data_IF_369405542247
#
_entry.id   IF_369405542247
#
_cell.length_a   1.000
_cell.length_b   1.000
_cell.length_c   1.000
_cell.angle_alpha   90.00
_cell.angle_beta   90.00
_cell.angle_gamma   90.00
#
_symmetry.space_group_name_H-M   'P 1'
#
loop_
_entity.id
_entity.type
_entity.pdbx_description
1 polymer ?
#
# COMPACT_ATOMS: atom_id res chain seq x y z
N UNK A 1 -2.41 1.07 -14.97
CA UNK A 1 -2.67 0.85 -16.53
C UNK A 1 -4.21 0.51 -16.45
N UNK A 2 -4.78 1.26 -17.45
CA UNK A 2 -5.87 1.23 -18.52
C UNK A 2 -6.44 0.43 -19.06
N UNK A 3 -6.00 -0.42 -19.43
CA UNK A 3 -6.02 -1.57 -20.46
C UNK A 3 -6.11 -2.83 -19.56
N UNK A 4 -5.08 -3.22 -18.81
CA UNK A 4 -4.58 -4.19 -17.71
C UNK A 4 -4.84 -3.86 -16.21
N UNK A 5 -6.37 -3.39 -15.59
CA UNK A 5 -6.15 -2.84 -14.31
C UNK A 5 -5.59 -3.90 -13.07
N UNK A 6 -5.13 -5.43 -13.66
CA UNK A 6 -4.47 -6.10 -12.82
C UNK A 6 -2.98 -6.07 -12.43
N UNK A 7 -2.10 -5.23 -13.18
CA UNK A 7 -1.26 -4.92 -12.95
C UNK A 7 -0.81 -3.67 -12.54
N UNK A 8 -1.73 -3.45 -12.01
CA UNK A 8 -1.33 -2.14 -10.68
C UNK A 8 -1.66 -2.71 -9.20
N UNK A 9 -2.35 -4.28 -9.08
CA UNK A 9 -2.12 -5.10 -7.56
C UNK A 9 -1.09 -5.66 -7.44
N UNK A 10 -0.93 -4.91 -6.33
CA UNK A 10 0.69 -5.56 -5.77
C UNK A 10 0.13 -5.86 -3.91
N UNK A 11 0.92 -7.16 -3.19
CA UNK A 11 0.64 -7.45 -2.28
C UNK A 11 2.27 -7.69 -1.14
N UNK A 12 3.19 -6.82 -2.01
CA UNK A 12 4.58 -6.15 -1.40
C UNK A 12 4.02 -4.91 -1.09
N UNK A 13 5.18 -4.61 -0.34
CA UNK A 13 5.58 -2.78 0.01
C UNK A 13 6.97 -2.46 -1.27
N UNK A 14 7.40 -3.57 -1.99
CA UNK A 14 8.31 -3.11 -2.85
C UNK A 14 7.60 -3.84 -3.67
N UNK A 15 7.10 -2.69 -5.03
CA UNK A 15 6.82 -2.78 -5.85
C UNK A 15 7.68 -4.07 -7.07
N UNK A 16 6.61 -4.89 -8.09
CA UNK A 16 7.05 -5.89 -8.72
C UNK A 16 7.75 -5.34 -9.71
N UNK A 17 9.19 -5.75 -10.32
CA UNK A 17 9.49 -5.77 -11.70
C UNK A 17 10.35 -3.98 -11.04
N UNK A 18 10.60 -3.58 -9.83
CA UNK A 18 11.47 -2.37 -9.58
C UNK A 18 13.19 -2.35 -9.47
N UNK A 19 13.17 -3.76 -8.66
CA UNK A 19 14.71 -4.02 -7.90
C UNK A 19 14.74 -5.60 -8.47
N UNK A 20 16.09 -5.52 -8.95
CA UNK A 20 16.68 -6.83 -9.81
C UNK A 20 17.89 -6.82 -9.17
N UNK A 21 18.38 -7.91 -8.51
CA UNK A 21 19.55 -8.70 -8.09
C UNK A 21 20.71 -8.58 -9.36
N UNK A 22 22.09 -9.16 -9.05
CA UNK A 22 23.05 -8.96 -9.69
C UNK A 22 22.26 -9.99 -10.75
N UNK A 23 21.75 -11.26 -10.77
CA UNK A 23 21.77 -12.09 -11.96
C UNK A 23 19.97 -11.81 -12.55
N UNK A 24 19.73 -10.43 -11.97
CA UNK A 24 18.26 -10.11 -13.03
C UNK A 24 17.41 -10.21 -12.35
N UNK A 25 17.18 -11.20 -11.04
CA UNK A 25 15.92 -12.06 -10.89
C UNK A 25 15.10 -10.85 -9.98
N UNK A 26 13.93 -10.38 -9.98
CA UNK A 26 13.15 -9.46 -9.26
C UNK A 26 13.15 -9.87 -7.39
N UNK A 27 13.42 -9.04 -7.07
CA UNK A 27 13.27 -8.98 -6.00
C UNK A 27 12.09 -9.86 -5.24
N UNK A 28 10.88 -9.69 -5.53
CA UNK A 28 9.66 -9.89 -5.54
C UNK A 28 9.51 -11.35 -5.54
N UNK A 29 10.62 -11.71 -6.49
CA UNK A 29 10.18 -13.24 -6.81
C UNK A 29 11.28 -14.11 -5.62
N UNK A 30 11.89 -13.46 -4.78
CA UNK A 30 12.74 -14.12 -3.53
C UNK A 30 11.44 -15.31 -2.90
N UNK A 31 12.11 -16.05 -2.18
CA UNK A 31 11.34 -17.36 -1.26
C UNK A 31 10.56 -16.32 -0.92
N UNK A 32 10.60 -15.56 -0.24
CA UNK A 32 10.23 -15.65 1.29
C UNK A 32 8.54 -14.64 0.50
N UNK A 33 9.04 -13.61 -0.25
CA UNK A 33 7.90 -13.23 -1.08
C UNK A 33 7.55 -13.16 -2.28
N UNK A 34 7.73 -14.45 -2.79
CA UNK A 34 7.09 -14.76 -4.09
C UNK A 34 5.61 -15.72 -3.81
N UNK A 35 5.23 -16.13 -2.52
CA UNK A 35 3.73 -16.23 -2.05
C UNK A 35 3.21 -15.10 -2.20
N UNK A 36 3.30 -13.77 -2.11
CA UNK A 36 2.23 -12.98 -1.87
C UNK A 36 2.63 -12.17 -3.83
N UNK A 37 3.30 -12.21 -4.31
CA UNK A 37 3.69 -11.82 -5.49
C UNK A 37 2.76 -12.95 -6.29
N UNK A 38 2.90 -14.28 -6.57
CA UNK A 38 2.32 -15.27 -7.08
C UNK A 38 0.39 -15.62 -6.36
N UNK A 39 0.20 -14.70 -5.67
CA UNK A 39 -0.96 -14.94 -5.04
C UNK A 39 -2.12 -13.87 -5.80
N UNK A 40 -1.70 -13.03 -6.41
CA UNK A 40 -2.58 -12.06 -7.41
C UNK A 40 -3.38 -11.76 -6.75
N UNK A 41 -4.86 -11.79 -7.02
CA UNK A 41 -6.03 -11.22 -6.38
C UNK A 41 -6.36 -12.14 -5.31
N UNK A 42 -6.01 -13.65 -5.54
CA UNK A 42 -5.59 -14.97 -4.33
C UNK A 42 -5.16 -14.29 -2.84
N UNK A 43 -5.27 -13.22 -2.55
CA UNK A 43 -4.79 -12.49 -1.21
C UNK A 43 -6.43 -11.99 -0.74
N UNK A 44 -7.57 -12.14 -1.46
CA UNK A 44 -8.41 -11.22 -0.82
C UNK A 44 -9.59 -13.20 -0.87
N UNK A 45 -9.75 -13.01 0.27
CA UNK A 45 -9.84 -14.60 1.05
C UNK A 45 -11.33 -14.10 1.83
N UNK A 46 -12.18 -13.30 1.91
CA UNK A 46 -13.63 -13.27 2.51
C UNK A 46 -13.71 -14.28 3.35
N UNK A 47 -14.15 -15.76 3.16
CA UNK A 47 -14.11 -17.19 3.77
C UNK A 47 -13.21 -17.08 5.28
N UNK A 48 -11.99 -16.78 4.90
CA UNK A 48 -10.81 -17.09 5.75
C UNK A 48 -11.17 -15.88 6.56
N UNK A 49 -11.14 -14.71 6.04
CA UNK A 49 -10.95 -13.83 6.92
C UNK A 49 -12.38 -13.76 7.83
N UNK A 50 -13.36 -14.06 7.60
CA UNK A 50 -14.44 -14.27 8.31
C UNK A 50 -14.32 -15.66 9.14
N UNK A 51 -13.54 -16.56 9.11
CA UNK A 51 -12.61 -17.59 10.03
C UNK A 51 -11.95 -16.94 11.15
N UNK A 52 -11.19 -15.30 10.96
CA UNK A 52 -10.55 -15.16 11.83
C UNK A 52 -11.16 -13.61 12.57
N UNK A 53 -11.98 -13.61 11.84
CA UNK A 53 -13.30 -12.12 12.14
C UNK A 53 -13.73 -12.95 13.72
N UNK A 54 -14.28 -14.50 13.51
CA UNK A 54 -15.36 -15.36 13.96
C UNK A 54 -14.36 -15.81 15.63
N UNK A 55 -13.14 -16.08 15.41
CA UNK A 55 -12.49 -16.65 16.22
C UNK A 55 -11.64 -15.67 17.40
N UNK A 56 -11.82 -14.05 16.96
CA UNK A 56 -11.55 -12.86 17.41
C UNK A 56 -12.73 -12.26 18.21
N UNK A 57 -13.60 -12.39 17.68
CA UNK A 57 -15.16 -12.22 18.66
C UNK A 57 -15.43 -13.00 19.68
N UNK A 58 -15.60 -14.18 19.37
CA UNK A 58 -15.45 -15.51 20.65
C UNK A 58 -14.03 -14.89 21.58
N UNK A 59 -12.82 -14.36 21.34
CA UNK A 59 -12.06 -14.69 22.73
C UNK A 59 -12.39 -12.91 22.83
N UNK A 60 -12.76 -12.17 22.14
CA UNK A 60 -12.79 -10.52 22.95
C UNK A 60 -14.07 -9.91 23.30
N UNK A 61 -15.76 -10.73 22.55
CA UNK A 61 -16.87 -9.71 22.73
C UNK A 61 -17.55 -10.98 22.61
N UNK A 62 -17.45 -12.35 23.19
CA UNK A 62 -18.30 -13.67 23.32
C UNK A 62 -20.08 -13.45 23.79
N UNK A 63 -20.27 -12.36 24.36
CA UNK A 63 -21.91 -11.59 24.45
C UNK A 63 -22.17 -10.62 23.85
N UNK A 64 -21.22 -10.17 22.78
CA UNK A 64 -21.25 -8.51 21.92
C UNK A 64 -20.81 -7.80 23.16
N UNK A 65 -20.40 -7.58 23.92
CA UNK A 65 -19.91 -6.63 24.72
C UNK A 65 -18.03 -6.84 24.66
N UNK A 66 -17.85 -5.86 23.68
CA UNK A 66 -16.45 -5.98 23.08
C UNK A 66 -15.45 -5.41 24.83
N UNK A 67 -14.20 -6.67 25.08
CA UNK A 67 -13.82 -6.60 26.40
C UNK A 67 -12.30 -5.38 26.27
N UNK A 68 -12.66 -4.49 27.28
CA UNK A 68 -11.83 -3.27 27.43
C UNK A 68 -12.17 -1.94 26.70
N UNK A 69 -13.49 -1.95 26.22
CA UNK A 69 -14.03 -0.80 25.53
C UNK A 69 -15.25 -0.35 26.40
N UNK A 70 -15.70 0.96 27.01
CA UNK A 70 -16.68 1.49 27.61
C UNK A 70 -17.37 2.24 26.47
N UNK A 71 -18.64 2.54 26.88
CA UNK A 71 -19.63 3.14 26.55
C UNK A 71 -19.19 4.71 26.36
N UNK A 72 -18.87 5.53 25.39
CA UNK A 72 -18.29 7.30 25.04
C UNK A 72 -18.42 7.91 23.91
N UNK A 73 -17.70 8.68 24.40
CA UNK A 73 -17.89 9.61 22.73
C UNK A 73 -16.30 9.88 22.17
N UNK A 74 -15.68 8.77 21.28
CA UNK A 74 -15.05 9.01 19.82
C UNK A 74 -14.93 10.60 19.60
N UNK A 75 -13.74 11.04 19.69
CA UNK A 75 -13.55 12.60 19.68
C UNK A 75 -12.26 12.76 18.50
N UNK A 76 -12.38 12.79 17.10
CA UNK A 76 -11.45 12.96 16.24
C UNK A 76 -11.17 13.95 15.67
N UNK A 77 -11.91 15.18 16.21
CA UNK A 77 -12.41 16.48 15.66
C UNK A 77 -10.60 17.03 15.11
N UNK A 78 -10.79 17.53 13.53
CA UNK A 78 -12.16 18.16 12.65
C UNK A 78 -12.23 17.16 12.00
N UNK A 79 -12.79 15.40 11.81
CA UNK A 79 -12.67 14.86 10.83
C UNK A 79 -13.69 13.86 11.37
N UNK A 80 -13.61 13.40 12.37
CA UNK A 80 -14.91 12.62 13.23
C UNK A 80 -15.20 12.45 14.49
N UNK A 81 -16.05 12.48 14.73
CA UNK A 81 -16.80 12.70 16.40
C UNK A 81 -18.25 11.74 16.01
N UNK A 82 -18.18 10.66 17.20
CA UNK A 82 -19.79 9.96 17.01
C UNK A 82 -19.51 9.04 18.59
N UNK A 83 -20.82 8.45 18.75
CA UNK A 83 -20.76 7.88 19.88
C UNK A 83 -20.56 6.26 19.82
N UNK A 84 -19.81 5.52 20.95
CA UNK A 84 -19.98 3.97 21.10
C UNK A 84 -20.07 3.60 22.02
N UNK A 85 -20.82 2.55 22.15
CA UNK A 85 -21.87 1.91 23.72
C UNK A 85 -20.59 0.67 24.38
N UNK A 86 -19.32 0.36 23.54
CA UNK A 86 -18.76 -0.43 23.62
C UNK A 86 -18.96 -2.23 23.40
N UNK A 87 -20.39 -2.45 22.88
CA UNK A 87 -21.09 -3.56 22.38
C UNK A 87 -20.49 -3.78 20.62
N UNK A 88 -20.76 -4.75 20.38
CA UNK A 88 -20.54 -4.61 18.47
C UNK A 88 -21.46 -4.10 17.91
N UNK A 89 -21.70 -4.01 16.80
CA UNK A 89 -20.49 -3.85 16.16
C UNK A 89 -18.92 -3.07 16.66
N UNK A 90 -18.13 -3.68 16.18
CA UNK A 90 -16.71 -2.82 16.08
C UNK A 90 -16.92 -1.10 14.84
N UNK A 91 -16.81 -0.30 15.44
CA UNK A 91 -16.74 0.85 14.93
C UNK A 91 -15.06 1.28 14.40
N UNK A 92 -15.40 1.18 13.26
CA UNK A 92 -13.80 1.23 12.78
C UNK A 92 -13.69 2.91 11.75
N UNK A 93 -12.69 3.93 12.06
CA UNK A 93 -13.01 5.11 11.76
C UNK A 93 -11.76 4.79 10.68
N UNK A 94 -12.26 5.04 8.98
CA UNK A 94 -11.36 4.65 8.30
C UNK A 94 -10.99 6.27 7.75
N UNK A 95 -9.99 6.74 7.40
CA UNK A 95 -9.46 8.01 6.97
C UNK A 95 -8.97 7.97 5.68
N UNK A 96 -9.86 9.11 4.72
CA UNK A 96 -9.27 9.45 3.64
C UNK A 96 -9.99 10.97 3.28
N UNK A 97 -8.55 11.68 2.17
CA UNK A 97 -8.61 13.05 1.31
C UNK A 97 -9.92 13.29 0.89
N UNK A 98 -10.38 14.24 0.54
CA UNK A 98 -12.13 14.60 -0.14
C UNK A 98 -11.68 14.14 -1.44
N UNK A 99 -11.21 13.87 -1.68
CA UNK A 99 -11.06 13.58 -3.29
C UNK A 99 -12.03 12.79 -4.24
N UNK A 100 -12.68 12.86 -5.72
CA UNK A 100 -13.55 12.08 -5.83
C UNK A 100 -12.98 10.38 -5.80
N UNK A 101 -11.84 10.33 -6.07
CA UNK A 101 -11.25 8.76 -6.26
C UNK A 101 -11.29 8.61 -5.12
N UNK A 102 -10.92 8.82 -4.08
CA UNK A 102 -10.40 8.73 -2.98
C UNK A 102 -11.79 8.29 -1.66
N UNK A 103 -12.70 9.15 -2.13
CA UNK A 103 -14.20 8.90 -2.20
C UNK A 103 -14.75 7.66 -1.97
N UNK A 104 -14.22 7.44 -3.71
CA UNK A 104 -15.27 6.23 -4.33
C UNK A 104 -14.30 5.30 -3.42
N UNK A 105 -13.19 5.16 -3.05
CA UNK A 105 -12.52 4.43 -2.46
C UNK A 105 -12.39 3.70 -1.07
N UNK A 106 -12.91 4.97 -0.10
CA UNK A 106 -13.18 4.76 0.93
C UNK A 106 -14.68 4.24 1.38
N UNK A 107 -15.64 4.51 0.31
CA UNK A 107 -16.99 4.05 0.44
C UNK A 107 -16.81 2.11 0.03
N UNK A 108 -15.74 2.18 -1.24
CA UNK A 108 -15.61 0.48 -1.91
C UNK A 108 -15.09 -0.05 -0.53
N UNK A 109 -14.24 0.33 0.48
CA UNK A 109 -13.52 0.19 1.47
C UNK A 109 -14.68 -0.32 2.72
N UNK A 110 -15.26 0.53 2.90
CA UNK A 110 -16.35 0.42 3.97
C UNK A 110 -17.67 -0.75 3.07
N UNK A 111 -17.98 -0.94 2.00
CA UNK A 111 -19.09 -1.83 1.68
C UNK A 111 -18.15 -3.23 1.80
N UNK A 112 -16.96 -3.37 1.16
CA UNK A 112 -16.36 -4.71 1.17
C UNK A 112 -16.16 -5.66 2.70
N UNK A 113 -15.83 -4.26 3.96
CA UNK A 113 -15.59 -4.85 5.15
C UNK A 113 -17.43 -5.20 5.78
N UNK A 114 -18.25 -4.51 5.43
CA UNK A 114 -19.67 -4.72 5.71
C UNK A 114 -20.17 -5.88 4.98
N UNK A 115 -19.85 -6.00 3.84
CA UNK A 115 -20.42 -7.21 2.94
C UNK A 115 -19.43 -8.35 3.51
N UNK A 116 -18.34 -8.60 3.77
CA UNK A 116 -17.81 -9.66 4.97
C UNK A 116 -18.17 -9.93 5.76
N UNK A 117 -17.83 -8.97 6.70
CA UNK A 117 -18.30 -9.49 8.16
C UNK A 117 -19.44 -9.80 8.70
N UNK A 118 -20.18 -8.25 7.94
CA UNK A 118 -21.79 -7.51 8.68
C UNK A 118 -21.78 -6.83 9.46
N UNK A 119 -22.88 -5.91 9.48
CA UNK A 119 -22.74 -4.96 9.95
C UNK A 119 -23.24 -4.79 11.70
N UNK A 120 -23.98 -5.88 11.72
CA UNK A 120 -23.81 -6.82 12.85
C UNK A 120 -22.55 -6.70 13.72
N UNK A 121 -21.30 -7.17 13.13
CA UNK A 121 -20.20 -7.60 13.52
C UNK A 121 -18.77 -6.12 13.59
N UNK A 122 -19.13 -5.49 12.30
CA UNK A 122 -18.40 -4.03 11.98
C UNK A 122 -19.15 -2.98 11.37
N UNK A 123 -18.93 -2.01 11.79
CA UNK A 123 -19.36 -0.44 11.18
C UNK A 123 -18.28 -0.07 10.85
N UNK A 124 -18.37 0.81 9.68
CA UNK A 124 -17.03 1.92 8.93
C UNK A 124 -17.27 2.98 9.36
N UNK A 125 -16.69 3.78 9.90
CA UNK A 125 -17.13 5.72 9.50
C UNK A 125 -15.67 5.65 9.22
N UNK A 126 -16.82 6.51 7.67
CA UNK A 126 -15.64 7.36 6.88
C UNK A 126 -15.46 8.57 7.62
N UNK A 127 -14.26 9.10 8.00
CA UNK A 127 -13.88 10.17 7.95
C UNK A 127 -12.68 11.08 7.19
N UNK A 128 -12.69 12.27 6.43
CA UNK A 128 -11.95 12.44 5.49
C UNK A 128 -11.53 14.31 6.35
N UNK A 129 -10.14 14.14 5.84
CA UNK A 129 -9.25 15.52 5.90
C UNK A 129 -9.08 16.09 4.28
N UNK A 130 -9.17 17.88 4.56
CA UNK A 130 -9.04 18.53 3.60
C UNK A 130 -7.76 19.23 3.04
N UNK A 131 -7.30 19.10 4.22
CA UNK A 131 -5.27 20.26 4.62
C UNK A 131 -4.62 19.20 4.75
N UNK A 132 -4.06 18.79 6.06
CA UNK A 132 -2.63 17.95 6.30
C UNK A 132 -3.08 16.44 6.85
N UNK A 133 -2.82 15.68 6.00
CA UNK A 133 -3.12 14.36 6.37
C UNK A 133 -2.51 14.15 7.63
N UNK A 134 -1.07 14.80 7.75
CA UNK A 134 -0.24 14.23 8.96
C UNK A 134 -0.05 15.17 10.20
N UNK A 135 -0.78 16.62 10.03
CA UNK A 135 -1.44 17.28 10.97
C UNK A 135 -2.71 17.25 11.61
N UNK A 136 -3.68 16.69 10.86
CA UNK A 136 -5.34 16.69 11.20
C UNK A 136 -5.19 15.04 11.45
N UNK A 137 -4.66 14.39 10.82
CA UNK A 137 -4.99 12.87 10.87
C UNK A 137 -3.57 12.04 12.46
N UNK A 138 -2.65 11.90 10.85
CA UNK A 138 -1.10 11.50 12.08
C UNK A 138 -0.78 11.42 13.05
N UNK A 139 -0.61 12.62 13.56
CA UNK A 139 0.06 13.42 14.47
C UNK A 139 -0.85 13.27 16.16
N UNK A 140 -2.14 13.41 16.17
CA UNK A 140 -3.28 13.17 16.44
C UNK A 140 -3.11 12.15 16.61
N UNK A 141 -3.31 10.96 15.87
CA UNK A 141 -3.69 9.39 16.21
C UNK A 141 -5.17 9.63 16.01
N UNK A 142 -5.91 10.27 14.84
CA UNK A 142 -7.76 10.18 14.65
C UNK A 142 -7.86 9.33 13.57
N UNK A 143 -7.65 8.12 14.01
CA UNK A 143 -7.71 6.84 12.88
C UNK A 143 -7.61 5.69 13.34
N UNK A 144 -8.37 4.63 12.77
CA UNK A 144 -7.83 3.22 13.05
C UNK A 144 -7.23 2.63 11.96
N UNK A 145 -8.00 2.91 10.85
CA UNK A 145 -7.21 2.50 9.45
C UNK A 145 -6.94 4.29 8.49
N UNK A 146 -5.89 4.35 8.32
CA UNK A 146 -5.74 5.75 7.23
C UNK A 146 -5.51 5.20 5.99
N UNK A 147 -5.78 5.79 4.61
CA UNK A 147 -4.75 5.51 3.74
C UNK A 147 -3.45 6.18 3.37
N UNK A 148 -2.86 5.85 3.30
CA UNK A 148 -1.26 5.94 3.02
C UNK A 148 -0.78 5.44 1.53
N UNK A 149 0.16 6.54 1.04
CA UNK A 149 0.89 6.29 -0.47
C UNK A 149 1.83 6.92 0.09
N UNK A 150 3.39 6.21 -0.62
CA UNK A 150 4.56 6.37 -0.77
C UNK A 150 5.15 6.29 -2.15
N UNK A 151 6.03 7.19 -2.59
CA UNK A 151 6.73 6.77 -3.59
C UNK A 151 8.20 6.21 -3.45
N UNK A 152 8.30 4.80 -4.21
CA UNK A 152 9.70 4.45 -4.27
C UNK A 152 11.02 5.22 -4.24
N UNK A 153 11.94 5.60 -3.71
CA UNK A 153 13.05 6.49 -4.03
C UNK A 153 13.97 6.03 -5.05
N UNK A 154 14.58 5.06 -4.80
CA UNK A 154 15.35 4.48 -5.42
C UNK A 154 15.50 2.59 -5.44
N UNK A 155 16.50 1.93 -6.16
CA UNK A 155 15.94 0.35 -6.34
C UNK A 155 16.76 0.11 -5.61
N UNK A 156 16.36 -0.36 -4.34
CA UNK A 156 16.96 -0.83 -3.31
C UNK A 156 15.52 -1.61 -2.34
N UNK A 157 15.12 -2.42 -1.82
CA UNK A 157 14.12 -2.47 -0.67
C UNK A 157 14.16 -1.48 0.49
N UNK A 158 15.71 -1.29 0.52
CA UNK A 158 15.68 0.31 1.63
C UNK A 158 14.98 0.60 1.78
N UNK A 159 15.22 1.78 0.45
CA UNK A 159 14.06 2.89 -0.02
C UNK A 159 12.63 3.24 1.06
N UNK A 160 12.05 1.63 1.18
CA UNK A 160 10.83 1.79 1.63
C UNK A 160 11.13 0.80 3.08
N UNK A 161 11.69 0.16 3.29
CA UNK A 161 11.79 -1.07 4.90
C UNK A 161 12.40 -0.13 5.84
N UNK A 162 13.87 0.77 5.44
CA UNK A 162 14.58 1.36 6.10
C UNK A 162 13.50 2.52 6.76
N UNK A 163 12.25 2.89 6.50
CA UNK A 163 11.69 3.88 6.40
C UNK A 163 9.97 3.72 7.31
N UNK A 164 10.18 2.17 7.56
CA UNK A 164 8.63 1.75 8.13
C UNK A 164 9.15 1.22 9.57
N UNK A 165 10.60 1.25 9.81
CA UNK A 165 11.00 0.66 10.92
C UNK A 165 10.34 1.81 12.06
N UNK A 166 10.19 1.41 13.28
CA UNK A 166 9.58 1.94 14.61
C UNK A 166 9.79 3.21 14.89
N UNK A 167 10.91 4.27 14.47
CA UNK A 167 11.30 5.49 14.22
C UNK A 167 11.72 6.29 12.48
N UNK A 168 11.32 5.34 11.77
CA UNK A 168 11.07 5.27 10.40
C UNK A 168 10.30 6.79 9.96
N UNK A 169 10.17 7.10 8.85
CA UNK A 169 9.65 8.79 8.44
C UNK A 169 8.91 8.12 7.60
N UNK A 170 8.08 6.98 7.93
CA UNK A 170 6.66 7.07 7.12
C UNK A 170 6.04 5.66 7.89
N UNK A 171 6.73 5.70 9.31
CA UNK A 171 5.20 4.49 10.10
C UNK A 171 4.17 5.30 10.91
N UNK A 172 3.18 6.01 9.88
CA UNK A 172 2.42 6.50 10.00
C UNK A 172 1.34 6.12 11.37
N UNK A 173 1.78 4.49 11.02
CA UNK A 173 0.61 3.52 11.95
C UNK A 173 1.06 3.55 13.38
N UNK A 174 2.62 4.02 14.09
CA UNK A 174 3.33 4.17 15.14
C UNK A 174 3.33 2.46 15.80
N UNK A 175 3.52 1.98 15.25
CA UNK A 175 3.58 0.37 15.85
C UNK A 175 5.33 0.49 16.02
N UNK A 176 5.57 -0.11 17.13
CA UNK A 176 6.91 -0.43 17.09
C UNK A 176 7.50 -2.11 17.90
N UNK A 177 8.65 -2.35 16.73
CA UNK A 177 8.28 -3.74 16.67
C UNK A 177 10.29 -3.90 16.25
N UNK A 178 10.81 -4.57 17.74
CA UNK A 178 11.90 -4.44 17.42
C UNK A 178 12.84 -6.14 16.55
N UNK A 179 12.19 -6.80 16.38
CA UNK A 179 12.17 -7.37 15.65
C UNK A 179 12.49 -7.21 14.40
N UNK A 180 11.43 -6.55 13.83
CA UNK A 180 11.31 -6.40 12.18
C UNK A 180 12.57 -5.14 12.40
N UNK A 181 12.79 -4.20 13.13
CA UNK A 181 13.70 -3.14 13.30
C UNK A 181 14.99 -3.98 13.28
N UNK A 182 15.20 -4.85 13.91
CA UNK A 182 16.62 -5.98 13.43
C UNK A 182 16.69 -6.74 12.23
N UNK A 183 16.20 -7.21 11.66
CA UNK A 183 16.11 -7.82 10.19
C UNK A 183 16.02 -6.44 9.36
N UNK A 184 16.22 -5.25 9.61
CA UNK A 184 15.77 -4.40 8.47
C UNK A 184 17.37 -3.66 8.76
N UNK A 185 18.06 -3.87 9.89
CA UNK A 185 19.35 -3.49 10.52
C UNK A 185 19.79 -4.61 10.11
N UNK A 186 20.11 -5.76 9.85
CA UNK A 186 21.01 -6.74 9.46
C UNK A 186 20.67 -7.00 7.93
N UNK A 187 19.89 -6.37 7.15
CA UNK A 187 19.89 -6.10 6.06
C UNK A 187 20.55 -5.19 5.08
N UNK A 188 20.89 -3.31 6.12
CA UNK A 188 21.42 -3.07 6.01
C UNK A 188 22.84 -3.21 5.44
N UNK A 189 23.15 -3.56 7.01
CA UNK A 189 24.78 -4.04 6.75
C UNK A 189 25.18 -5.23 6.08
N UNK A 190 24.46 -5.83 5.37
CA UNK A 190 24.75 -6.77 4.08
C UNK A 190 25.21 -6.13 2.55
N UNK A 191 26.07 -6.11 2.15
CA UNK A 191 27.07 -5.90 1.22
C UNK A 191 27.10 -6.47 0.29
N UNK A 192 27.29 -8.05 0.00
CA UNK A 192 26.13 -8.81 -0.58
C UNK A 192 25.01 -8.75 -1.18
N UNK A 193 24.77 -8.10 -2.44
CA UNK A 193 23.58 -7.91 -3.28
C UNK A 193 22.64 -8.88 -2.79
N UNK A 194 22.86 -9.59 -3.47
CA UNK A 194 21.79 -10.81 -3.35
C UNK A 194 21.89 -11.45 -1.95
N UNK A 195 22.64 -11.95 -0.93
CA UNK A 195 22.14 -12.01 0.32
C UNK A 195 21.36 -10.92 0.82
N UNK A 196 21.79 -9.46 0.99
CA UNK A 196 21.12 -8.68 1.24
C UNK A 196 19.57 -8.45 0.87
N UNK A 197 19.35 -8.79 -0.28
CA UNK A 197 17.93 -8.95 -1.09
C UNK A 197 17.04 -9.81 -0.77
N UNK A 198 18.21 -11.26 -0.18
CA UNK A 198 16.93 -12.20 0.54
C UNK A 198 16.99 -11.68 1.89
N UNK A 199 17.46 -11.17 2.90
CA UNK A 199 17.27 -10.77 4.33
C UNK A 199 16.57 -9.97 3.91
N UNK A 200 16.10 -8.30 3.07
CA UNK A 200 15.15 -7.48 2.66
C UNK A 200 13.82 -8.27 3.07
N UNK A 201 13.70 -9.67 1.82
CA UNK A 201 12.44 -10.38 1.63
C UNK A 201 11.97 -11.10 2.96
N UNK A 202 12.39 -11.49 3.46
CA UNK A 202 12.51 -11.99 4.55
C UNK A 202 12.10 -10.54 5.16
N UNK A 203 12.54 -9.55 6.16
CA UNK A 203 12.26 -8.65 6.41
C UNK A 203 10.77 -8.49 6.64
N UNK A 204 10.53 -8.10 4.58
CA UNK A 204 9.19 -7.43 4.18
C UNK A 204 8.03 -8.89 4.81
N UNK A 205 8.47 -10.09 4.21
CA UNK A 205 7.21 -10.98 4.43
C UNK A 205 6.96 -10.85 6.22
N UNK A 206 8.23 -10.79 6.59
CA UNK A 206 7.25 -10.85 8.60
C UNK A 206 6.51 -9.31 8.78
N UNK A 207 6.82 -8.30 7.96
CA UNK A 207 6.08 -6.96 8.00
C UNK A 207 4.68 -7.60 7.45
N UNK A 208 4.59 -8.05 6.21
CA UNK A 208 3.38 -8.04 5.97
C UNK A 208 2.94 -9.55 6.72
N UNK A 209 3.43 -10.15 7.22
CA UNK A 209 2.60 -11.02 8.69
C UNK A 209 1.59 -10.49 9.34
N UNK A 210 2.22 -8.97 10.48
CA UNK A 210 1.85 -8.39 10.61
C UNK A 210 0.69 -7.08 10.73
N UNK A 211 0.50 -7.38 9.22
CA UNK A 211 -0.81 -6.19 8.73
C UNK A 211 -0.76 -5.31 9.34
N UNK A 212 0.52 -4.31 9.44
CA UNK A 212 1.16 -2.90 9.80
C UNK A 212 0.52 -2.09 8.87
N UNK A 213 0.43 -2.21 7.28
CA UNK A 213 -0.09 -1.58 6.50
C UNK A 213 -0.67 -2.58 5.21
N UNK A 214 -1.98 -2.30 4.28
CA UNK A 214 -2.22 -3.86 3.52
C UNK A 214 -1.73 -3.09 2.24
N UNK A 215 -0.70 -3.34 1.57
CA UNK A 215 -0.45 -3.18 0.13
C UNK A 215 -2.08 -3.66 -0.95
N UNK A 216 -2.10 -2.47 -1.35
CA UNK A 216 -3.50 -3.27 -2.64
C UNK A 216 -2.83 -2.39 -3.75
N UNK A 217 -2.08 -2.15 -4.32
CA UNK A 217 -1.90 -1.07 -5.59
C UNK A 217 -1.00 -0.22 -5.23
N UNK A 218 0.16 -0.69 -6.34
CA UNK A 218 1.15 0.48 -6.73
C UNK A 218 0.24 1.51 -7.96
N UNK A 219 0.60 2.27 -7.56
CA UNK A 219 0.20 3.86 -8.83
C UNK A 219 1.37 3.43 -9.90
N UNK A 220 0.40 3.53 -11.66
CA UNK A 220 1.65 3.94 -12.50
C UNK A 220 0.43 3.76 -13.79
N UNK A 221 0.41 4.70 -14.97
CA UNK A 221 0.34 4.43 -15.98
C UNK A 221 -1.18 5.09 -16.33
N UNK A 222 -1.64 5.77 -17.01
CA UNK A 222 -2.79 6.28 -17.49
C UNK A 222 -2.66 6.98 -19.01
N UNK A 223 -4.14 7.19 -19.42
CA UNK A 223 -4.16 8.03 -20.90
C UNK A 223 -2.94 8.56 -20.90
N UNK A 224 -2.04 8.90 -21.89
CA UNK A 224 -1.48 10.19 -22.05
C UNK A 224 -1.74 10.22 -23.48
N UNK A 225 -2.13 11.75 -23.56
CA UNK A 225 -1.51 12.14 -25.19
C UNK A 225 -0.48 12.73 -25.36
N UNK A 226 0.37 12.19 -26.31
CA UNK A 226 1.79 12.71 -26.40
C UNK A 226 1.98 12.90 -28.20
N UNK A 227 3.14 14.09 -28.70
CA UNK A 227 3.58 13.79 -30.17
C UNK A 227 4.94 13.98 -29.62
N UNK A 228 5.46 13.19 -28.70
CA UNK A 228 7.05 12.66 -28.20
C UNK A 228 6.94 11.18 -28.31
N UNK A 229 8.68 10.66 -29.30
CA UNK A 229 8.34 9.69 -28.87
C UNK A 229 9.14 9.43 -27.38
N UNK A 230 7.82 8.49 -26.76
CA UNK A 230 8.20 8.82 -25.50
C UNK A 230 9.93 7.41 -24.78
N UNK A 231 10.40 6.74 -25.88
CA UNK A 231 11.18 6.18 -25.85
C UNK A 231 13.05 6.58 -25.55
N UNK A 232 12.64 8.13 -26.99
CA UNK A 232 13.91 8.71 -26.87
C UNK A 232 14.07 9.91 -25.37
N UNK A 233 12.80 9.44 -24.49
CA UNK A 233 12.87 10.20 -23.21
C UNK A 233 14.35 9.65 -22.58
N UNK A 234 15.41 10.77 -21.90
CA UNK A 234 16.74 10.50 -20.85
C UNK A 234 15.38 10.41 -19.69
N UNK A 235 15.77 8.48 -19.93
CA UNK A 235 14.71 7.90 -18.51
C UNK A 235 16.03 7.69 -17.70
N UNK A 236 15.63 8.10 -16.17
CA UNK A 236 15.86 7.37 -14.65
C UNK A 236 15.10 6.77 -14.44
N UNK A 237 14.67 5.78 -14.09
CA UNK A 237 14.27 4.21 -12.91
C UNK A 237 13.52 5.46 -12.07
N UNK A 238 14.24 6.13 -11.48
CA UNK A 238 13.84 6.81 -10.39
C UNK A 238 14.23 8.55 -10.65
N UNK A 239 13.54 9.38 -9.49
CA UNK A 239 13.89 10.33 -9.16
C UNK A 239 12.99 11.52 -10.57
N UNK A 240 13.60 12.82 -10.88
CA UNK A 240 12.94 13.84 -11.21
C UNK A 240 13.23 14.00 -12.77
N UNK A 241 14.23 12.85 -13.08
CA UNK A 241 14.80 13.30 -14.73
C UNK A 241 13.71 12.51 -15.62
N UNK A 242 12.64 11.85 -15.12
CA UNK A 242 11.42 11.44 -16.00
C UNK A 242 10.77 12.65 -16.22
N UNK A 243 10.93 13.85 -15.69
CA UNK A 243 9.92 15.24 -16.30
C UNK A 243 10.96 16.34 -16.80
N UNK A 244 11.64 15.50 -17.89
CA UNK A 244 13.04 16.25 -18.71
C UNK A 244 12.82 16.20 -20.28
N UNK A 245 11.66 16.91 -20.80
CA UNK A 245 11.50 16.92 -22.26
C UNK A 245 12.74 16.97 -22.93
N UNK A 246 13.74 17.83 -22.43
CA UNK A 246 15.42 17.87 -23.35
C UNK A 246 15.80 16.84 -24.13
N UNK A 247 15.92 16.31 -25.18
CA UNK A 247 16.65 15.08 -25.72
C UNK A 247 15.59 14.11 -26.21
N UNK A 248 14.06 14.29 -26.13
CA UNK A 248 13.21 13.68 -26.68
C UNK A 248 12.91 13.70 -28.22
N UNK A 249 12.81 13.16 -29.26
CA UNK A 249 12.19 13.33 -30.32
C UNK A 249 10.76 13.39 -30.56
N UNK A 250 10.21 14.46 -31.20
CA UNK A 250 9.40 14.98 -31.67
C UNK A 250 8.00 14.63 -32.55
N UNK A 251 7.14 13.77 -32.83
CA UNK A 251 6.14 13.57 -33.51
C UNK A 251 5.45 14.72 -34.17
N UNK A 252 5.15 13.90 -35.23
CA UNK A 252 4.03 14.88 -36.46
C UNK A 252 2.25 14.85 -36.10
N UNK A 253 2.25 13.46 -35.66
CA UNK A 253 1.24 13.51 -35.15
C UNK A 253 0.97 12.96 -33.77
N UNK A 254 0.01 12.78 -33.29
CA UNK A 254 -0.58 11.83 -32.06
C UNK A 254 -0.06 10.47 -32.12
N UNK A 255 0.36 10.02 -30.64
CA UNK A 255 1.05 8.73 -30.77
C UNK A 255 -0.45 7.89 -30.58
N UNK A 256 -0.74 6.77 -31.62
CA UNK A 256 -1.68 6.10 -31.13
C UNK A 256 -1.32 4.81 -30.67
N UNK A 257 -2.15 3.97 -29.71
CA UNK A 257 -1.97 2.77 -29.28
C UNK A 257 -1.54 1.61 -29.71
N UNK A 258 -1.24 1.15 -31.09
CA UNK A 258 -0.72 0.49 -31.47
C UNK A 258 1.04 0.85 -32.11
N UNK A 259 1.13 2.04 -33.05
CA UNK A 259 2.40 3.02 -32.69
C UNK A 259 3.20 2.43 -31.74
N UNK A 260 2.40 3.10 -29.92
CA UNK A 260 3.33 2.78 -29.02
C UNK A 260 3.61 1.52 -28.72
N UNK A 261 2.94 0.59 -29.18
CA UNK A 261 3.40 -1.13 -28.35
C UNK A 261 4.35 -1.53 -29.72
N UNK A 262 4.19 -0.87 -30.92
CA UNK A 262 5.40 -1.19 -31.65
C UNK A 262 6.93 -0.70 -31.09
N UNK A 263 6.36 0.84 -31.08
CA UNK A 263 7.62 1.34 -30.30
C UNK A 263 8.40 0.46 -29.43
N UNK A 264 7.99 0.59 -28.64
CA UNK A 264 8.21 -0.73 -26.86
C UNK A 264 9.04 -1.81 -27.26
N UNK A 265 8.27 -2.52 -28.21
CA UNK A 265 8.63 -3.52 -29.12
C UNK A 265 10.18 -3.24 -29.28
N UNK A 266 10.41 -2.50 -30.16
CA UNK A 266 11.43 -2.13 -30.84
C UNK A 266 12.84 -1.41 -29.80
N UNK A 267 12.17 -0.78 -28.93
CA UNK A 267 12.99 -0.57 -27.84
C UNK A 267 13.29 -1.23 -26.80
N UNK A 268 13.10 -2.68 -26.72
CA UNK A 268 13.19 -3.79 -26.11
C UNK A 268 12.62 -4.09 -24.74
N UNK A 269 11.55 -3.42 -24.14
CA UNK A 269 10.53 -3.58 -23.52
C UNK A 269 9.45 -4.11 -22.90
#
# INVERSE_FOLDING_TARGET
>A
DAYNPANNLVNTITPYGVVFDNDGEDYTSYPALKPYKEAEAGTYDPELAKSYMDKAIAAIAPDGKIKGVEAGKVNMSPIASYDVDGMLPITITFVDSMDADNIMMAELFELTLEETFGTDVVDVVLAQFSNSKYDDVVMPGFFDIVYDSFSFKYADPSAQLGRLVTNGAINDGRYSDATFDAMVDAALAENDLNKRYELFSEAEAYYLSKVYTIPFKAAGGGYSMSRTDQFTTPYGGFGITRFKYKGMSKLDHILTADEYMQMKENAGF
#
